data_IF_181621759829
#
_entry.id   IF_181621759829
#
_cell.length_a   1.000
_cell.length_b   1.000
_cell.length_c   1.000
_cell.angle_alpha   90.00
_cell.angle_beta   90.00
_cell.angle_gamma   90.00
#
_symmetry.space_group_name_H-M   'P 1'
#
loop_
_entity.id
_entity.type
_entity.pdbx_description
1 polymer ?
#
# COMPACT_ATOMS: atom_id res chain seq x y z
N UNK A 1 -10.68 5.97 30.68
CA UNK A 1 -10.61 6.36 29.30
C UNK A 1 -8.95 6.14 28.82
N UNK A 2 -8.20 5.44 29.60
CA UNK A 2 -7.00 5.05 29.42
C UNK A 2 -6.74 4.10 28.34
N UNK A 3 -7.93 2.71 28.40
CA UNK A 3 -8.25 1.44 28.04
C UNK A 3 -8.61 1.90 26.68
N UNK A 4 -9.22 3.21 26.30
CA UNK A 4 -9.81 3.43 24.70
C UNK A 4 -8.43 4.24 23.80
N UNK A 5 -7.28 4.51 24.65
CA UNK A 5 -6.27 4.73 23.71
C UNK A 5 -5.78 3.75 23.17
N UNK A 6 -5.37 2.48 24.34
CA UNK A 6 -4.48 1.94 23.97
C UNK A 6 -5.27 0.34 23.13
N UNK A 7 -6.46 0.57 23.09
CA UNK A 7 -7.54 -0.53 22.12
C UNK A 7 -6.76 0.64 20.42
N UNK A 8 -7.25 1.82 20.54
CA UNK A 8 -7.14 3.19 19.73
C UNK A 8 -5.51 2.98 18.77
N UNK A 9 -4.61 2.92 19.83
CA UNK A 9 -2.82 3.08 19.09
C UNK A 9 -2.70 1.45 18.55
N UNK A 10 -3.75 0.12 19.50
CA UNK A 10 -3.43 -1.23 18.37
C UNK A 10 -3.98 -1.35 17.78
N UNK A 11 -5.00 -0.53 17.10
CA UNK A 11 -5.57 -0.82 15.93
C UNK A 11 -5.17 0.01 14.55
N UNK A 12 -4.12 1.33 15.10
CA UNK A 12 -3.65 2.58 13.75
C UNK A 12 -2.34 1.45 13.89
N UNK A 13 -1.70 0.49 14.81
CA UNK A 13 -0.01 -0.24 14.55
C UNK A 13 -1.00 -1.60 13.19
N UNK A 14 -1.53 -1.92 13.86
CA UNK A 14 -2.27 -3.01 13.05
C UNK A 14 -2.89 -2.87 11.66
N UNK A 15 -3.36 -1.74 11.23
CA UNK A 15 -3.70 -0.68 10.15
C UNK A 15 -2.49 -0.85 9.36
N UNK A 16 -1.51 -0.16 9.87
CA UNK A 16 -0.39 0.16 9.29
C UNK A 16 0.42 -1.16 8.87
N UNK A 17 0.70 -2.24 9.82
CA UNK A 17 1.32 -3.05 9.60
C UNK A 17 0.85 -3.84 8.80
N UNK A 18 -0.60 -4.10 8.28
CA UNK A 18 -1.45 -4.58 7.34
C UNK A 18 -0.93 -4.28 5.91
N UNK A 19 -1.12 -2.82 5.50
CA UNK A 19 -1.06 -2.06 4.75
C UNK A 19 0.71 -1.84 3.99
N UNK A 20 1.67 -2.25 4.96
CA UNK A 20 3.17 -2.50 4.85
C UNK A 20 3.54 -3.76 4.49
N UNK A 21 2.74 -4.35 4.85
CA UNK A 21 2.74 -6.09 4.26
C UNK A 21 2.20 -6.05 3.30
N UNK A 22 0.95 -5.69 2.59
CA UNK A 22 -0.22 -6.06 1.83
C UNK A 22 1.24 -5.35 0.98
N UNK A 23 1.96 -3.64 0.45
CA UNK A 23 2.59 -3.19 -0.08
C UNK A 23 3.88 -3.83 -0.32
N UNK A 24 4.67 -4.51 0.79
CA UNK A 24 5.80 -5.68 0.70
C UNK A 24 5.78 -6.48 -0.11
N UNK A 25 4.66 -7.68 -0.28
CA UNK A 25 4.07 -8.55 -0.89
C UNK A 25 4.16 -7.92 -2.33
N UNK A 26 3.40 -6.88 -2.69
CA UNK A 26 3.30 -6.87 -4.21
C UNK A 26 4.73 -6.45 -4.26
N UNK A 27 5.86 -5.25 -3.61
CA UNK A 27 7.04 -5.08 -3.97
C UNK A 27 8.37 -5.98 -4.01
N UNK A 28 7.51 -7.88 -3.60
CA UNK A 28 8.15 -8.86 -3.47
C UNK A 28 7.69 -9.62 -4.56
N UNK A 29 6.18 -9.20 -5.54
CA UNK A 29 6.16 -10.15 -6.76
C UNK A 29 6.75 -9.77 -7.97
N UNK A 30 7.93 -8.62 -8.41
CA UNK A 30 9.03 -8.92 -9.28
C UNK A 30 9.01 -10.96 -9.88
N UNK A 31 9.10 -11.50 -9.20
CA UNK A 31 9.04 -12.95 -9.58
C UNK A 31 7.97 -13.25 -10.27
N UNK A 32 6.59 -12.98 -9.85
CA UNK A 32 5.41 -13.35 -10.67
C UNK A 32 4.74 -12.16 -11.60
N UNK A 33 5.43 -11.37 -11.61
CA UNK A 33 5.39 -10.62 -13.11
C UNK A 33 6.04 -11.14 -14.24
N UNK A 34 7.54 -11.45 -14.22
CA UNK A 34 8.46 -11.80 -14.96
C UNK A 34 7.74 -13.08 -15.76
N UNK A 35 6.96 -14.07 -15.58
CA UNK A 35 6.40 -14.67 -16.28
C UNK A 35 4.98 -14.26 -16.63
N UNK A 36 4.03 -13.53 -16.29
CA UNK A 36 2.71 -13.18 -16.90
C UNK A 36 3.24 -11.69 -18.15
N UNK A 37 4.38 -11.48 -18.30
CA UNK A 37 4.86 -10.51 -18.98
C UNK A 37 5.33 -11.30 -20.37
N UNK A 38 5.45 -12.87 -20.08
CA UNK A 38 5.95 -13.48 -21.12
C UNK A 38 5.04 -13.58 -22.43
N UNK A 39 3.35 -12.98 -21.65
CA UNK A 39 2.27 -12.52 -22.53
C UNK A 39 2.60 -10.87 -22.49
N UNK A 40 3.16 -10.53 -23.80
CA UNK A 40 2.62 -9.60 -23.98
C UNK A 40 1.77 -8.90 -24.09
N UNK A 41 0.62 -9.01 -23.09
CA UNK A 41 -0.85 -8.24 -23.20
C UNK A 41 -0.97 -7.06 -23.24
N UNK A 42 -1.12 -6.46 -23.80
CA UNK A 42 -1.34 -5.06 -24.13
C UNK A 42 -2.59 -4.41 -23.71
N UNK A 43 -2.73 -3.47 -22.61
CA UNK A 43 -3.80 -2.96 -21.70
C UNK A 43 -3.93 -1.38 -22.13
N UNK A 44 -4.94 -0.90 -22.70
CA UNK A 44 -5.36 0.59 -23.06
C UNK A 44 -3.75 0.61 -24.08
N UNK A 45 -3.37 -0.25 -24.67
CA UNK A 45 -2.00 0.18 -25.36
C UNK A 45 -1.04 0.36 -24.69
N UNK A 46 -1.01 0.03 -23.59
CA UNK A 46 0.70 0.01 -22.86
C UNK A 46 0.87 -1.70 -22.23
N UNK A 47 1.93 -1.98 -22.20
CA UNK A 47 1.96 -3.07 -21.29
C UNK A 47 1.92 -3.37 -19.88
N UNK A 48 1.34 -4.26 -19.63
CA UNK A 48 1.27 -4.78 -18.18
C UNK A 48 2.19 -4.42 -17.23
N UNK A 49 3.16 -4.75 -17.90
CA UNK A 49 4.43 -4.32 -16.76
C UNK A 49 4.82 -2.70 -16.60
N UNK A 50 4.55 -1.79 -17.77
CA UNK A 50 4.28 -0.44 -17.01
C UNK A 50 3.23 0.21 -16.40
N UNK A 51 1.72 -0.52 -16.59
CA UNK A 51 0.88 -0.66 -15.15
C UNK A 51 1.31 -0.96 -14.41
N UNK A 52 2.19 -1.96 -14.07
CA UNK A 52 2.32 -2.72 -12.55
C UNK A 52 3.17 -2.05 -11.98
N UNK A 53 4.29 -1.24 -12.69
CA UNK A 53 4.91 -0.24 -12.23
C UNK A 53 4.79 1.12 -11.91
N UNK A 54 3.77 1.91 -12.22
CA UNK A 54 2.54 2.77 -11.84
C UNK A 54 1.83 2.34 -10.76
N UNK A 55 1.36 1.18 -10.23
CA UNK A 55 0.95 0.99 -9.36
C UNK A 55 1.35 0.50 -8.43
N UNK A 56 2.49 -0.53 -8.44
CA UNK A 56 3.40 -0.71 -7.02
C UNK A 56 4.31 1.23 -6.71
N UNK A 57 4.10 2.16 -7.19
CA UNK A 57 4.67 3.47 -7.32
C UNK A 57 3.45 3.77 -6.79
N UNK A 58 2.88 4.59 -7.24
CA UNK A 58 1.03 4.73 -6.91
C UNK A 58 1.01 4.30 -5.50
N UNK A 59 0.78 2.68 -5.55
CA UNK A 59 0.34 2.51 -3.73
C UNK A 59 0.97 2.95 -2.21
N UNK A 60 2.58 2.73 -2.45
CA UNK A 60 2.71 3.29 -1.21
C UNK A 60 2.64 4.98 -0.69
N UNK A 61 2.63 5.63 -1.66
CA UNK A 61 2.37 7.04 -2.23
C UNK A 61 0.62 7.23 -1.27
N UNK A 62 -0.22 6.70 -1.57
CA UNK A 62 -1.61 6.31 -1.39
C UNK A 62 -1.87 5.89 0.22
N UNK A 63 -1.37 4.68 0.05
CA UNK A 63 -1.35 4.15 1.48
C UNK A 63 -0.88 5.21 2.39
N UNK A 64 0.39 6.17 2.14
CA UNK A 64 1.48 6.50 3.54
C UNK A 64 0.42 8.26 3.57
N UNK A 65 -0.11 8.49 2.81
CA UNK A 65 -0.87 9.84 2.22
C UNK A 65 -2.31 9.62 3.12
N UNK A 66 -2.81 8.30 2.95
CA UNK A 66 -3.88 8.23 4.18
C UNK A 66 -4.12 7.50 5.09
N UNK A 67 -2.78 7.38 5.88
CA UNK A 67 -2.71 7.49 7.33
C UNK A 67 -2.04 8.62 7.32
N UNK A 68 -1.16 9.34 7.21
CA UNK A 68 -0.84 10.75 7.13
C UNK A 68 -2.45 11.57 7.28
N UNK A 69 -3.16 11.81 6.06
CA UNK A 69 -4.60 12.38 6.28
C UNK A 69 -5.37 11.85 7.57
N UNK A 70 -5.80 10.39 7.97
CA UNK A 70 -6.55 9.73 9.00
C UNK A 70 -5.42 10.52 10.33
N UNK A 71 -4.34 9.76 10.25
CA UNK A 71 -3.61 10.19 11.89
C UNK A 71 -4.00 12.05 11.85
N UNK A 72 -3.48 12.82 11.27
CA UNK A 72 -3.76 14.25 11.07
C UNK A 72 -5.13 14.40 11.48
N UNK A 73 -5.85 13.48 11.36
CA UNK A 73 -7.52 14.16 11.39
C UNK A 73 -7.86 13.74 12.87
N UNK A 74 -6.73 13.09 13.49
CA UNK A 74 -6.91 12.44 15.03
C UNK A 74 -6.49 13.54 15.61
N UNK A 75 -5.61 14.44 15.51
CA UNK A 75 -4.84 14.90 16.12
C UNK A 75 -3.51 14.27 17.00
N UNK A 76 -3.38 13.28 16.17
CA UNK A 76 -2.09 12.33 16.43
C UNK A 76 -0.42 12.94 15.77
N UNK A 77 -0.49 13.19 14.95
CA UNK A 77 0.44 14.31 14.29
C UNK A 77 0.68 15.78 15.10
N UNK A 78 1.90 15.74 16.40
CA UNK A 78 2.31 16.95 17.16
C UNK A 78 3.44 15.74 17.60
#
# INVERSE_FOLDING_TARGET
MERAEIHRRSFSNLLFGTLFTLIFVLALAPPLYIPLSAEHKLFAGVPGSIWYLLLISAAPIVVAYGLWRVEGRRGELD
#
